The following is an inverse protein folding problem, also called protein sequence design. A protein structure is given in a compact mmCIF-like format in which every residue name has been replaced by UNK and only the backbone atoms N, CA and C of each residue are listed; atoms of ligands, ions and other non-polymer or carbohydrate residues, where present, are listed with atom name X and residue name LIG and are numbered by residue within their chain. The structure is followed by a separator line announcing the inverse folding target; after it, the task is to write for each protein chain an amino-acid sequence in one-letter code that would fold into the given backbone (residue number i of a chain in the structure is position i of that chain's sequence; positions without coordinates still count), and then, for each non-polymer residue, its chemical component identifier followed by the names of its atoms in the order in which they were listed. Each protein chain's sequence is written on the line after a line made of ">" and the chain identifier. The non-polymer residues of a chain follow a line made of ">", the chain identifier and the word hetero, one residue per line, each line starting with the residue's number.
data_IF_914725574242
#
_entry.id   IF_914725574242
#
_cell.length_a   1.000
_cell.length_b   1.000
_cell.length_c   1.000
_cell.angle_alpha   90.00
_cell.angle_beta   90.00
_cell.angle_gamma   90.00
#
_symmetry.space_group_name_H-M   'P 1'
#
loop_
_entity.id
_entity.type
_entity.pdbx_description
1 polymer ?
#
# COMPACT_ATOMS: atom_id res chain seq x y z
N UNK A 1 -0.04 30.83 5.43
CA UNK A 1 0.21 30.32 4.24
C UNK A 1 -0.73 29.59 3.84
N UNK A 2 -1.78 30.29 3.04
CA UNK A 2 -3.05 29.17 2.46
C UNK A 2 -3.11 27.70 2.13
N UNK A 3 -3.47 26.91 2.70
CA UNK A 3 -4.07 25.81 2.39
C UNK A 3 -4.42 25.32 1.05
N UNK A 4 -4.14 25.26 0.18
CA UNK A 4 -4.30 24.91 -1.08
C UNK A 4 -5.03 23.20 -1.07
N UNK A 5 -6.52 23.71 -1.34
CA UNK A 5 -7.39 22.34 -0.98
C UNK A 5 -6.76 21.69 -2.44
N UNK A 6 -6.14 20.29 -1.91
CA UNK A 6 -5.53 19.58 -3.37
C UNK A 6 -6.47 18.35 -3.08
N UNK A 7 -7.10 18.54 -4.22
CA UNK A 7 -7.81 17.20 -4.77
C UNK A 7 -7.61 15.53 -4.74
N UNK A 8 -7.61 14.32 -5.04
CA UNK A 8 -7.26 13.66 -5.07
C UNK A 8 -7.21 13.51 -6.71
N UNK A 9 -6.33 12.63 -7.16
CA UNK A 9 -6.52 12.88 -8.98
C UNK A 9 -7.62 12.05 -9.56
N UNK A 10 -8.45 11.20 -8.52
CA UNK A 10 -10.11 10.62 -9.02
C UNK A 10 -10.48 11.47 -9.39
N UNK A 11 -10.84 12.62 -7.87
CA UNK A 11 -11.69 13.64 -7.87
C UNK A 11 -11.17 14.93 -9.18
N UNK A 12 -10.28 14.84 -9.37
CA UNK A 12 -9.78 16.13 -10.40
C UNK A 12 -10.06 15.25 -11.80
N UNK A 13 -10.04 14.09 -11.84
CA UNK A 13 -10.38 13.42 -13.34
C UNK A 13 -11.76 13.48 -13.61
N UNK A 14 -12.82 12.73 -12.13
CA UNK A 14 -14.09 13.06 -12.70
C UNK A 14 -14.78 14.23 -13.11
N UNK A 15 -13.98 15.49 -12.32
CA UNK A 15 -14.41 17.04 -12.55
C UNK A 15 -14.26 17.22 -13.65
N UNK A 16 -13.19 16.90 -14.37
CA UNK A 16 -12.61 17.30 -15.53
C UNK A 16 -13.43 16.80 -16.90
N UNK A 17 -13.93 15.47 -16.40
CA UNK A 17 -14.79 14.65 -17.63
C UNK A 17 -16.13 15.23 -16.93
N UNK A 18 -16.70 15.92 -16.01
CA UNK A 18 -18.15 16.06 -15.79
C UNK A 18 -18.99 14.99 -15.17
N UNK A 19 -17.91 14.29 -14.69
CA UNK A 19 -18.62 13.23 -13.85
C UNK A 19 -19.06 13.88 -12.24
N UNK A 20 -20.39 13.61 -11.59
CA UNK A 20 -21.03 14.07 -10.26
C UNK A 20 -20.06 13.28 -9.40
N UNK A 21 -19.63 14.31 -8.63
CA UNK A 21 -18.60 13.65 -7.27
C UNK A 21 -19.26 13.72 -6.08
N UNK A 22 -19.84 12.76 -5.68
CA UNK A 22 -20.25 12.54 -3.61
C UNK A 22 -19.49 12.74 -2.73
N UNK A 23 -19.61 12.99 -1.83
CA UNK A 23 -18.30 13.60 -0.66
C UNK A 23 -19.43 13.58 1.40
N UNK A 24 -20.08 12.43 1.03
CA UNK A 24 -20.33 12.86 2.37
C UNK A 24 -19.44 12.69 3.51
N UNK A 25 -19.76 13.52 4.49
CA UNK A 25 -19.51 13.15 5.71
C UNK A 25 -19.58 11.93 6.61
N UNK A 26 -21.15 11.83 6.47
CA UNK A 26 -21.76 10.12 6.76
C UNK A 26 -22.33 9.48 5.98
N UNK A 27 -21.48 7.83 5.32
CA UNK A 27 -22.35 7.10 5.08
C UNK A 27 -23.43 7.05 5.47
N UNK A 28 -24.32 7.25 5.87
CA UNK A 28 -25.57 6.63 7.04
C UNK A 28 -26.82 7.76 6.65
N UNK A 29 -26.09 9.57 6.14
CA UNK A 29 -26.79 10.52 6.05
C UNK A 29 -28.07 10.24 4.90
N UNK A 30 -29.31 10.47 5.21
CA UNK A 30 -30.39 10.52 4.56
C UNK A 30 -30.76 10.89 3.52
N UNK A 31 -29.99 12.48 3.22
CA UNK A 31 -29.84 13.27 2.16
C UNK A 31 -28.87 11.94 0.88
N UNK A 32 -27.81 12.04 1.71
CA UNK A 32 -26.68 11.29 0.88
C UNK A 32 -27.35 9.99 0.04
N UNK A 33 -28.13 9.57 1.07
CA UNK A 33 -28.79 8.15 0.65
C UNK A 33 -29.55 8.27 -0.99
N UNK A 34 -30.65 9.26 -0.52
CA UNK A 34 -31.20 9.51 -1.47
C UNK A 34 -31.02 9.97 -2.65
N UNK A 35 -29.73 10.87 -2.47
CA UNK A 35 -29.15 11.20 -3.97
C UNK A 35 -28.42 10.35 -4.44
N UNK A 36 -28.04 9.20 -3.70
CA UNK A 36 -26.85 8.07 -4.17
C UNK A 36 -28.14 7.15 -4.93
N UNK A 37 -29.41 7.07 -4.54
CA UNK A 37 -30.40 6.41 -5.04
C UNK A 37 -30.85 6.62 -6.28
N UNK A 38 -31.25 7.97 -6.13
CA UNK A 38 -31.51 8.63 -7.46
C UNK A 38 -31.00 8.66 -8.82
N UNK A 39 -29.19 8.01 -8.68
CA UNK A 39 -28.93 7.56 -9.96
C UNK A 39 -28.82 6.20 -10.47
N UNK A 40 -29.48 5.51 -9.67
CA UNK A 40 -30.07 4.07 -10.03
C UNK A 40 -29.13 3.16 -10.83
N UNK A 41 -27.82 3.36 -9.99
CA UNK A 41 -26.89 2.09 -10.33
C UNK A 41 -26.82 0.80 -10.54
N UNK A 42 -26.92 0.08 -11.29
CA UNK A 42 -26.73 -1.29 -11.61
C UNK A 42 -26.14 -1.88 -10.84
N UNK A 43 -24.61 -1.22 -11.05
CA UNK A 43 -23.51 -1.99 -9.77
C UNK A 43 -22.73 -1.41 -9.30
N UNK A 44 -22.53 -1.41 -8.52
CA UNK A 44 -21.15 -0.39 -7.36
C UNK A 44 -19.63 -1.15 -7.42
N UNK A 45 -18.62 -0.20 -7.98
CA UNK A 45 -17.03 -0.67 -7.66
C UNK A 45 -16.92 0.30 -6.96
N UNK A 46 -15.85 -0.43 -5.59
CA UNK A 46 -15.17 -0.10 -4.17
C UNK A 46 -13.67 -0.35 -4.71
N UNK A 47 -13.00 0.72 -4.54
CA UNK A 47 -11.49 0.87 -5.03
C UNK A 47 -10.53 1.85 -3.72
N UNK A 48 -10.08 1.20 -2.80
CA UNK A 48 -10.01 1.77 -1.85
C UNK A 48 -10.04 2.97 -0.75
N UNK A 49 -11.50 2.46 -0.35
CA UNK A 49 -12.27 3.22 0.65
C UNK A 49 -12.66 2.48 2.16
N UNK A 50 -13.05 3.80 3.28
CA UNK A 50 -13.38 3.32 4.29
C UNK A 50 -14.58 2.60 4.03
N UNK A 51 -14.65 1.50 5.20
CA UNK A 51 -15.77 0.47 5.63
C UNK A 51 -17.20 0.99 5.34
N UNK A 52 -17.73 0.73 4.24
CA UNK A 52 -19.33 1.37 3.60
C UNK A 52 -20.27 0.31 4.43
N UNK A 53 -21.50 1.24 5.05
CA UNK A 53 -22.25 0.45 5.23
C UNK A 53 -23.31 -0.49 4.56
N UNK A 54 -23.73 -1.37 4.82
CA UNK A 54 -24.83 -2.07 4.77
C UNK A 54 -25.67 -1.29 3.71
N UNK A 55 -26.34 -0.37 4.07
CA UNK A 55 -27.26 0.21 3.35
C UNK A 55 -26.79 0.82 2.28
N UNK A 56 -25.20 1.25 1.86
CA UNK A 56 -24.72 1.49 0.64
C UNK A 56 -24.50 0.75 -0.19
N UNK A 57 -24.01 -0.84 0.14
CA UNK A 57 -23.10 -1.39 -0.33
C UNK A 57 -24.09 -2.69 -1.39
N UNK A 58 -25.51 -2.42 -0.31
CA UNK A 58 -26.40 -3.65 -1.18
C UNK A 58 -27.46 -2.95 -1.92
N UNK A 59 -27.50 -1.60 -2.24
CA UNK A 59 -28.27 -0.89 -3.00
C UNK A 59 -28.53 -1.32 -4.46
N UNK A 60 -27.35 -1.63 -5.30
CA UNK A 60 -27.27 -1.71 -6.48
C UNK A 60 -27.89 -3.26 -6.74
N UNK A 61 -28.71 -3.82 -7.82
CA UNK A 61 -29.26 -4.96 -7.84
C UNK A 61 -28.45 -5.95 -8.35
N UNK A 62 -27.04 -5.70 -9.14
CA UNK A 62 -26.09 -6.49 -9.35
C UNK A 62 -25.02 -6.49 -8.00
N UNK A 63 -25.66 -6.08 -7.40
CA UNK A 63 -23.98 -6.30 -6.05
C UNK A 63 -23.17 -4.83 -5.88
N UNK A 64 -22.30 -4.92 -5.19
CA UNK A 64 -21.14 -4.26 -4.84
C UNK A 64 -19.34 -5.10 -4.92
N UNK A 65 -18.87 -4.85 -5.74
CA UNK A 65 -17.89 -5.32 -5.87
C UNK A 65 -16.42 -4.15 -5.16
N UNK A 66 -15.62 -5.00 -4.55
CA UNK A 66 -14.21 -4.05 -4.32
C UNK A 66 -12.90 -5.16 -5.41
N UNK A 67 -12.38 -3.77 -5.63
CA UNK A 67 -10.63 -4.25 -6.25
C UNK A 67 -9.81 -4.03 -4.77
N UNK A 68 -9.25 -5.11 -4.42
CA UNK A 68 -8.64 -5.08 -3.22
C UNK A 68 -6.65 -5.84 -3.68
N UNK A 69 -5.98 -5.11 -3.55
CA UNK A 69 -4.56 -4.69 -3.86
C UNK A 69 -3.68 -6.27 -3.29
N UNK A 70 -4.13 -7.07 -2.94
CA UNK A 70 -3.39 -9.20 -3.00
C UNK A 70 -4.24 -9.93 -3.94
N UNK A 71 -3.31 -11.15 -3.47
CA UNK A 71 -3.37 -12.36 -3.75
C UNK A 71 -4.64 -12.76 -2.80
N UNK A 72 -5.72 -12.63 -2.78
CA UNK A 72 -6.74 -13.00 -1.18
C UNK A 72 -6.73 -14.60 -1.55
N UNK A 73 -7.32 -15.57 -0.62
CA UNK A 73 -7.26 -14.69 0.95
C UNK A 73 -6.51 -13.84 1.82
N UNK A 74 -5.23 -14.27 0.95
CA UNK A 74 -3.68 -13.48 1.63
C UNK A 74 -3.93 -11.83 1.51
N UNK A 75 -3.81 -11.33 2.89
CA UNK A 75 -3.20 -9.44 2.97
C UNK A 75 -4.58 -8.96 2.77
N UNK A 76 -5.72 -9.65 3.55
CA UNK A 76 -7.05 -9.04 3.82
C UNK A 76 -6.59 -7.36 4.61
N UNK A 77 -7.21 -6.79 4.84
CA UNK A 77 -6.97 -5.33 5.68
C UNK A 77 -6.20 -3.86 4.72
N UNK A 78 -5.47 -3.05 5.58
CA UNK A 78 -5.81 -1.83 4.98
C UNK A 78 -4.13 -1.65 4.30
N UNK A 79 -3.31 -2.32 4.36
CA UNK A 79 -2.35 -2.16 3.69
C UNK A 79 -1.46 -3.42 2.99
N UNK A 80 -2.52 -4.27 1.78
CA UNK A 80 -1.90 -5.08 1.34
C UNK A 80 -0.79 -5.09 0.35
N UNK A 81 -0.61 -3.95 -0.07
CA UNK A 81 0.77 -3.81 -0.72
C UNK A 81 2.05 -3.90 0.07
N UNK A 82 1.48 -2.92 1.02
CA UNK A 82 3.18 -2.67 1.60
C UNK A 82 3.12 -4.10 2.58
N UNK A 83 2.27 -4.61 2.95
CA UNK A 83 2.59 -5.91 3.55
C UNK A 83 3.00 -7.37 2.95
N UNK A 84 2.75 -7.87 1.60
CA UNK A 84 3.32 -8.19 0.80
C UNK A 84 4.65 -8.22 0.59
N UNK A 85 5.07 -6.68 0.87
CA UNK A 85 6.67 -6.38 0.41
C UNK A 85 7.62 -6.85 1.15
N UNK A 86 6.94 -6.24 2.66
CA UNK A 86 7.80 -6.25 3.98
C UNK A 86 7.74 -7.57 4.29
N UNK A 87 7.11 -8.61 3.86
CA UNK A 87 6.88 -10.21 4.24
C UNK A 87 8.02 -10.51 3.43
N UNK A 88 8.87 -10.27 2.17
CA UNK A 88 9.08 -10.83 1.42
C UNK A 88 8.83 -11.56 0.20
N UNK A 89 8.00 -11.19 0.19
CA UNK A 89 6.82 -12.16 -0.92
C UNK A 89 7.67 -11.34 -2.07
N UNK A 90 7.43 -12.78 -3.36
CA UNK A 90 7.89 -12.91 -4.62
C UNK A 90 6.82 -12.64 -5.51
N UNK A 91 5.36 -12.43 -5.10
CA UNK A 91 4.18 -12.24 -6.14
C UNK A 91 3.42 -11.61 -5.10
N UNK A 92 2.77 -10.81 -6.19
CA UNK A 92 1.59 -10.56 -5.40
C UNK A 92 0.52 -10.56 -5.98
N UNK A 93 -0.41 -9.36 -6.17
CA UNK A 93 -1.87 -9.09 -7.58
C UNK A 93 -2.99 -7.99 -6.56
N UNK A 94 -4.07 -8.42 -7.66
CA UNK A 94 -4.88 -7.83 -7.19
C UNK A 94 -6.16 -8.94 -7.51
N UNK A 95 -7.39 -8.56 -6.62
CA UNK A 95 -8.78 -9.52 -6.36
C UNK A 95 -9.84 -8.67 -6.69
N UNK A 96 -10.72 -8.90 -7.20
CA UNK A 96 -11.85 -8.77 -7.41
C UNK A 96 -13.04 -9.57 -6.66
N UNK A 97 -13.89 -8.94 -6.15
CA UNK A 97 -14.66 -9.90 -4.76
C UNK A 97 -15.87 -9.13 -4.53
N UNK A 98 -16.94 -9.99 -4.53
CA UNK A 98 -18.15 -9.16 -4.12
C UNK A 98 -18.32 -8.97 -2.40
N UNK A 99 -18.47 -7.76 -2.47
CA UNK A 99 -19.13 -7.91 -0.60
C UNK A 99 -19.99 -7.92 -0.02
N UNK A 100 -19.51 -8.67 1.18
CA UNK A 100 -20.59 -9.06 2.32
C UNK A 100 -19.71 -8.17 3.37
N UNK A 101 -20.62 -8.62 4.94
CA UNK A 101 -20.44 -7.87 5.89
C UNK A 101 -19.16 -8.40 6.33
N UNK A 102 -18.50 -9.21 6.42
CA UNK A 102 -17.43 -9.60 6.55
C UNK A 102 -16.24 -9.00 6.08
N UNK A 103 -15.01 -8.24 7.03
CA UNK A 103 -14.43 -7.82 5.89
C UNK A 103 -13.19 -7.84 4.94
N UNK A 104 -13.34 -8.07 3.48
CA UNK A 104 -12.53 -8.77 2.91
C UNK A 104 -12.71 -10.54 2.14
N UNK A 105 -14.00 -10.83 2.86
CA UNK A 105 -13.90 -12.18 2.56
C UNK A 105 -15.17 -12.75 1.85
N UNK A 106 -15.46 -11.61 0.84
CA UNK A 106 -16.54 -12.42 -0.15
C UNK A 106 -15.81 -13.70 -0.98
N UNK A 107 -16.45 -13.71 -1.94
CA UNK A 107 -16.12 -14.65 -3.24
C UNK A 107 -15.56 -13.98 -3.86
N UNK A 108 -14.64 -14.72 -4.64
CA UNK A 108 -13.52 -13.66 -5.69
C UNK A 108 -14.09 -14.26 -7.06
N UNK A 109 -14.48 -13.23 -7.85
CA UNK A 109 -14.64 -12.89 -9.61
C UNK A 109 -14.08 -13.22 -10.48
N UNK A 110 -12.86 -12.51 -9.90
CA UNK A 110 -11.25 -12.77 -11.36
C UNK A 110 -10.59 -12.34 -10.09
N UNK A 111 -9.19 -12.73 -10.08
CA UNK A 111 -7.73 -12.31 -9.67
C UNK A 111 -6.86 -12.53 -10.57
N UNK A 112 -5.69 -11.51 -10.22
CA UNK A 112 -4.55 -11.88 -11.68
C UNK A 112 -3.31 -10.82 -10.67
N UNK A 113 -2.11 -11.92 -11.06
CA UNK A 113 -0.82 -11.65 -10.32
C UNK A 113 -0.01 -10.90 -10.71
N UNK A 114 0.77 -10.37 -10.24
CA UNK A 114 2.48 -10.00 -10.49
C UNK A 114 3.67 -10.79 -10.03
N UNK A 115 5.13 -10.96 -10.79
CA UNK A 115 5.77 -10.45 -9.51
C UNK A 115 6.54 -9.72 -8.81
N UNK A 116 6.84 -9.79 -7.98
CA UNK A 116 7.75 -8.76 -7.01
C UNK A 116 9.41 -9.16 -7.39
N UNK A 117 9.70 -7.87 -8.02
CA UNK A 117 11.53 -8.18 -8.27
C UNK A 117 12.39 -7.76 -6.81
N UNK A 118 13.23 -8.36 -6.94
CA UNK A 118 14.37 -8.65 -5.55
C UNK A 118 14.31 -7.02 -5.30
N UNK A 119 14.43 -5.92 -6.35
CA UNK A 119 15.13 -4.55 -5.84
C UNK A 119 13.88 -3.35 -6.28
N UNK A 120 12.36 -3.90 -6.28
CA UNK A 120 11.43 -3.13 -6.39
C UNK A 120 10.83 -2.47 -4.96
N UNK A 121 10.33 -1.76 -4.27
CA UNK A 121 10.05 -0.79 -3.36
C UNK A 121 8.12 -1.18 -4.03
N UNK A 122 7.59 -0.68 -2.96
CA UNK A 122 6.25 -0.86 -2.66
C UNK A 122 5.14 0.80 -3.54
N UNK A 123 6.18 1.42 -3.84
CA UNK A 123 5.91 2.51 -4.79
C UNK A 123 5.70 1.62 -6.34
N UNK A 124 6.76 1.39 -6.54
CA UNK A 124 6.81 0.74 -7.71
C UNK A 124 5.73 -0.60 -8.53
N UNK A 125 5.42 -1.20 -6.87
CA UNK A 125 4.95 -2.41 -7.16
C UNK A 125 2.79 -1.74 -7.14
N UNK A 126 2.78 -0.60 -6.55
CA UNK A 126 1.70 -0.40 -6.61
C UNK A 126 1.39 0.54 -7.97
N UNK A 127 2.38 1.00 -8.73
CA UNK A 127 1.93 1.79 -10.29
C UNK A 127 1.96 0.78 -10.55
N UNK A 128 2.64 -0.41 -10.85
CA UNK A 128 1.96 -1.65 -11.53
C UNK A 128 0.47 -2.24 -11.00
N UNK A 129 0.35 -2.82 -9.94
CA UNK A 129 -0.97 -2.91 -9.50
C UNK A 129 -1.99 -1.74 -9.98
N UNK A 130 -1.86 -0.67 -10.23
CA UNK A 130 -2.79 0.41 -10.35
C UNK A 130 -3.25 0.04 -11.57
N UNK A 131 -2.24 -0.06 -12.94
CA UNK A 131 -2.34 -0.38 -14.00
C UNK A 131 -3.33 -1.59 -14.46
N UNK A 132 -2.78 -2.76 -13.62
CA UNK A 132 -3.44 -4.22 -14.17
C UNK A 132 -5.05 -4.19 -13.34
N UNK A 133 -4.87 -3.24 -11.98
CA UNK A 133 -6.41 -3.34 -11.64
C UNK A 133 -7.46 -2.52 -12.06
N UNK A 134 -7.01 -1.56 -12.95
CA UNK A 134 -8.19 -0.72 -14.04
C UNK A 134 -8.46 -2.03 -15.05
N UNK A 135 -7.23 -2.45 -15.21
CA UNK A 135 -7.67 -3.23 -16.54
C UNK A 135 -8.71 -5.02 -15.89
N UNK A 136 -8.19 -4.99 -14.60
CA UNK A 136 -9.18 -6.25 -14.03
C UNK A 136 -10.74 -5.16 -13.68
N UNK A 137 -10.67 -4.57 -13.38
CA UNK A 137 -11.85 -3.44 -12.67
C UNK A 137 -13.08 -4.21 -14.14
N UNK A 138 -12.53 -3.47 -15.46
CA UNK A 138 -13.03 -3.59 -16.57
C UNK A 138 -13.40 -4.83 -17.07
N UNK A 139 -12.70 -6.13 -17.02
CA UNK A 139 -12.88 -7.10 -17.23
C UNK A 139 -13.88 -8.04 -16.42
N UNK A 140 -14.02 -7.49 -15.01
CA UNK A 140 -14.83 -8.35 -13.62
C UNK A 140 -16.34 -7.12 -14.22
N UNK A 141 -16.82 -6.24 -14.75
CA UNK A 141 -17.53 -5.23 -15.45
C UNK A 141 -18.46 -6.39 -16.51
N UNK A 142 -17.57 -6.63 -17.40
CA UNK A 142 -17.75 -7.10 -18.69
C UNK A 142 -18.13 -8.21 -18.32
N UNK A 143 -17.83 -9.40 -17.64
CA UNK A 143 -18.40 -10.75 -16.99
C UNK A 143 -19.64 -10.56 -16.11
N UNK A 144 -19.72 -9.44 -15.38
CA UNK A 144 -20.90 -9.07 -14.66
C UNK A 144 -22.02 -8.98 -15.44
N UNK A 145 -21.82 -8.12 -17.12
CA UNK A 145 -22.87 -7.56 -17.80
C UNK A 145 -23.00 -9.12 -18.93
N UNK A 146 -22.39 -9.65 -19.15
CA UNK A 146 -22.66 -10.88 -19.75
C UNK A 146 -23.18 -12.35 -19.53
N UNK A 147 -23.00 -11.87 -17.71
CA UNK A 147 -23.46 -13.24 -17.20
C UNK A 147 -25.59 -12.35 -17.31
N UNK A 148 -25.13 -11.32 -16.94
CA UNK A 148 -26.94 -10.20 -16.44
C UNK A 148 -27.68 -10.72 -17.99
N UNK A 149 -27.03 -10.23 -19.01
CA UNK A 149 -27.61 -10.73 -20.56
C UNK A 149 -27.52 -11.90 -20.93
N UNK A 150 -27.14 -13.07 -20.40
CA UNK A 150 -27.19 -14.23 -20.62
C UNK A 150 -28.15 -15.24 -19.50
N UNK A 151 -28.29 -14.30 -18.50
CA UNK A 151 -29.21 -15.14 -17.55
C UNK A 151 -27.92 -16.16 -16.88
N UNK A 152 -26.36 -16.33 -16.71
CA UNK A 152 -25.93 -17.65 -16.91
C UNK A 152 -25.62 -16.74 -15.18
N UNK A 153 -25.07 -17.61 -14.49
CA UNK A 153 -24.82 -17.29 -12.91
C UNK A 153 -23.08 -16.81 -13.29
N UNK A 154 -23.26 -15.43 -12.35
CA UNK A 154 -21.80 -15.43 -12.07
C UNK A 154 -20.55 -16.62 -11.51
N UNK A 155 -19.90 -16.57 -12.30
CA UNK A 155 -18.87 -17.70 -11.92
C UNK A 155 -17.75 -16.42 -10.62
N UNK A 156 -17.89 -17.26 -9.41
CA UNK A 156 -17.26 -17.23 -8.36
C UNK A 156 -16.59 -18.22 -7.43
N UNK A 157 -15.87 -17.62 -6.91
CA UNK A 157 -14.54 -18.66 -6.02
C UNK A 157 -14.73 -18.65 -4.66
N UNK A 158 -15.31 -19.31 -3.64
CA UNK A 158 -15.05 -18.97 -2.05
C UNK A 158 -13.86 -19.08 -1.67
N UNK A 159 -13.59 -17.72 -0.84
CA UNK A 159 -11.91 -18.25 -0.54
C UNK A 159 -11.37 -19.32 0.65
N UNK A 160 -10.45 -19.63 0.30
CA UNK A 160 -10.05 -20.44 1.25
C UNK A 160 -9.50 -19.99 2.63
N UNK A 161 -10.26 -20.59 3.67
CA UNK A 161 -9.57 -19.90 5.21
C UNK A 161 -9.03 -20.95 5.43
N UNK A 162 -8.83 -22.35 5.38
CA UNK A 162 -8.31 -23.58 5.43
C UNK A 162 -6.63 -23.18 5.63
N UNK A 163 -6.20 -22.28 4.70
CA UNK A 163 -4.33 -21.58 4.93
C UNK A 163 -4.19 -21.13 5.72
N UNK A 164 -3.06 -20.96 6.25
CA UNK A 164 -2.12 -20.08 7.39
C UNK A 164 -2.26 -18.80 6.66
N UNK A 165 -3.36 -17.53 6.99
CA UNK A 165 -3.49 -16.36 6.87
C UNK A 165 -2.80 -15.34 6.65
N UNK A 166 -2.15 -14.67 5.97
CA UNK A 166 -1.41 -13.57 6.77
C UNK A 166 -2.19 -11.80 6.58
N UNK A 167 -2.42 -11.42 7.58
CA UNK A 167 -3.44 -10.27 7.34
C UNK A 167 -2.43 -8.75 6.95
N UNK A 168 -2.80 -8.00 6.63
CA UNK A 168 -2.52 -6.71 6.07
C UNK A 168 -2.75 -5.38 7.20
N UNK A 169 -2.94 -5.26 8.36
CA UNK A 169 -3.39 -4.35 9.20
C UNK A 169 -2.90 -2.48 8.62
N UNK A 170 -3.24 -1.82 9.36
CA UNK A 170 -3.35 -0.54 8.88
C UNK A 170 -1.40 -0.02 9.57
N UNK A 171 -1.09 0.17 8.47
CA UNK A 171 0.33 0.91 8.92
C UNK A 171 0.71 2.36 9.80
N UNK A 172 1.09 2.17 11.08
CA UNK A 172 1.39 3.48 12.27
C UNK A 172 3.03 3.79 12.18
N UNK A 173 2.95 4.57 12.82
CA UNK A 173 4.35 5.00 12.31
C UNK A 173 5.27 4.36 13.60
N UNK A 174 4.79 4.08 14.63
CA UNK A 174 5.39 2.74 15.04
C UNK A 174 6.06 1.65 14.06
N UNK A 175 4.93 1.11 13.41
CA UNK A 175 5.22 0.22 12.41
C UNK A 175 6.40 0.36 11.47
N UNK A 176 6.77 1.58 11.12
CA UNK A 176 7.12 2.03 10.49
C UNK A 176 9.31 2.08 10.82
N UNK A 177 9.25 2.17 12.21
CA UNK A 177 10.28 2.19 12.89
C UNK A 177 11.41 0.95 12.63
N UNK A 178 12.80 1.35 12.14
CA UNK A 178 13.32 0.18 11.91
C UNK A 178 13.75 -0.79 12.98
N UNK A 179 13.49 -2.02 13.28
CA UNK A 179 14.80 -2.64 14.04
C UNK A 179 15.72 -3.27 13.54
N UNK A 180 16.66 -2.81 14.39
CA UNK A 180 17.63 -3.81 13.71
C UNK A 180 18.32 -4.88 14.61
N UNK A 181 17.43 -5.38 15.17
CA UNK A 181 17.66 -6.50 16.01
C UNK A 181 17.27 -7.60 15.19
N UNK A 182 16.90 -7.78 14.01
CA UNK A 182 16.20 -8.25 13.07
C UNK A 182 17.28 -8.58 11.84
N UNK A 183 16.88 -9.53 10.99
CA UNK A 183 17.95 -10.36 9.75
C UNK A 183 18.14 -9.16 8.92
N UNK A 184 19.09 -8.96 8.24
CA UNK A 184 19.42 -7.81 6.85
C UNK A 184 18.34 -7.75 5.79
N UNK A 185 17.79 -9.43 5.35
CA UNK A 185 16.52 -9.53 4.68
C UNK A 185 15.42 -8.86 5.48
N UNK A 186 15.32 -8.71 6.56
CA UNK A 186 13.85 -8.29 7.47
C UNK A 186 13.37 -6.87 7.36
N UNK A 187 15.01 -6.24 6.92
CA UNK A 187 15.50 -4.84 7.28
C UNK A 187 15.34 -4.22 6.13
N UNK A 188 15.71 -4.91 4.73
CA UNK A 188 15.26 -4.67 3.54
C UNK A 188 14.30 -4.53 2.97
N UNK A 189 13.18 -5.78 3.09
CA UNK A 189 11.99 -5.83 2.94
C UNK A 189 11.05 -5.06 4.04
N UNK A 190 11.37 -4.36 5.17
CA UNK A 190 10.77 -3.25 6.00
C UNK A 190 10.95 -1.79 4.89
N UNK A 191 11.91 -1.97 4.76
CA UNK A 191 12.49 -0.52 4.43
C UNK A 191 11.86 -0.31 2.53
N UNK A 192 11.81 -1.25 1.95
CA UNK A 192 11.40 -1.23 0.31
C UNK A 192 10.21 -1.36 0.31
N UNK A 193 9.17 -2.16 1.84
CA UNK A 193 8.09 -2.20 1.77
C UNK A 193 6.87 -1.00 2.08
N UNK A 194 8.02 -0.01 2.42
CA UNK A 194 7.69 1.42 3.10
C UNK A 194 8.14 2.28 2.40
N UNK A 195 8.42 2.06 0.97
CA UNK A 195 9.58 3.30 0.22
C UNK A 195 8.39 3.57 -0.49
N UNK A 196 8.02 4.79 -1.35
CA UNK A 196 8.29 6.15 -1.00
C UNK A 196 7.80 6.18 0.47
N UNK A 197 6.51 6.08 0.62
CA UNK A 197 5.87 6.22 1.97
C UNK A 197 5.11 4.91 2.66
N UNK A 198 4.84 5.50 3.29
CA UNK A 198 5.00 6.41 4.64
C UNK A 198 6.52 6.83 5.13
N UNK A 199 7.32 6.08 4.65
CA UNK A 199 9.45 5.58 4.94
C UNK A 199 9.34 4.84 6.01
N UNK A 200 10.21 4.22 6.20
CA UNK A 200 10.74 3.67 7.55
C UNK A 200 11.62 4.88 8.05
N UNK A 201 11.82 4.59 9.41
CA UNK A 201 12.78 5.71 9.90
C UNK A 201 13.33 4.84 11.19
N UNK A 202 14.36 5.84 11.88
CA UNK A 202 15.62 5.28 12.57
C UNK A 202 14.57 6.05 13.78
N UNK A 203 14.50 4.71 14.87
CA UNK A 203 14.16 5.50 16.22
C UNK A 203 15.40 5.40 16.77
N UNK A 204 16.27 4.14 17.01
CA UNK A 204 17.42 3.91 17.56
C UNK A 204 18.16 2.91 17.17
N UNK A 205 19.63 3.40 17.04
CA UNK A 205 20.45 2.76 16.44
C UNK A 205 21.68 1.83 17.42
N UNK A 206 22.52 1.15 17.33
CA UNK A 206 23.30 0.65 18.39
C UNK A 206 24.52 1.96 18.43
N UNK A 207 24.36 2.31 20.15
CA UNK A 207 24.49 3.62 20.58
C UNK A 207 26.76 3.87 20.57
N UNK A 208 27.38 2.60 20.23
CA UNK A 208 28.64 2.76 19.79
C UNK A 208 28.60 3.59 18.35
N UNK A 209 27.38 3.66 17.53
CA UNK A 209 27.17 3.99 16.51
C UNK A 209 27.53 5.34 15.79
N UNK A 210 28.81 6.00 15.51
CA UNK A 210 29.46 7.48 15.59
C UNK A 210 28.52 8.43 15.33
N UNK A 211 26.95 8.15 14.33
CA UNK A 211 26.13 8.81 13.64
C UNK A 211 25.43 8.61 14.61
N UNK A 212 24.92 7.82 15.83
CA UNK A 212 23.75 7.58 16.49
C UNK A 212 22.64 8.86 16.52
N UNK A 213 23.20 9.77 16.93
CA UNK A 213 22.38 11.09 17.12
C UNK A 213 22.29 11.48 15.89
N UNK A 214 22.99 11.57 15.00
CA UNK A 214 22.81 12.57 13.93
C UNK A 214 21.37 11.95 12.58
N UNK A 215 21.59 10.80 13.13
CA UNK A 215 20.39 9.40 12.62
C UNK A 215 18.93 9.58 12.40
N UNK A 216 18.85 9.72 14.22
CA UNK A 216 17.92 9.26 15.05
C UNK A 216 16.78 10.82 14.48
N UNK A 217 15.65 9.67 13.89
CA UNK A 217 14.35 10.02 13.26
C UNK A 217 14.67 10.38 11.95
N UNK A 218 15.93 9.73 11.31
CA UNK A 218 15.87 10.00 9.74
C UNK A 218 15.05 8.96 9.24
N UNK A 219 14.43 9.47 8.01
CA UNK A 219 13.95 8.26 7.48
C UNK A 219 14.89 7.89 6.59
N UNK A 220 14.45 6.27 6.31
CA UNK A 220 15.41 5.23 4.98
C UNK A 220 14.74 4.78 3.72
N UNK A 221 15.34 5.25 2.62
CA UNK A 221 14.38 5.01 1.32
C UNK A 221 14.86 3.55 1.00
N UNK A 222 15.90 3.70 0.88
CA UNK A 222 16.93 2.60 0.16
C UNK A 222 18.11 2.11 1.03
N UNK A 223 18.21 0.70 1.25
CA UNK A 223 19.23 0.21 1.76
C UNK A 223 19.90 -1.15 1.16
N UNK A 224 21.36 -1.45 1.40
CA UNK A 224 21.88 -2.41 0.67
C UNK A 224 22.29 -3.38 2.08
N UNK A 225 22.54 -5.24 1.59
CA UNK A 225 22.97 -5.96 2.79
C UNK A 225 24.41 -5.95 2.31
N UNK A 226 25.20 -5.78 3.51
CA UNK A 226 26.88 -6.11 3.52
C UNK A 226 27.20 -6.90 4.80
N UNK A 227 28.12 -7.54 4.24
CA UNK A 227 29.08 -8.10 5.12
C UNK A 227 31.13 -8.19 5.87
N UNK A 228 30.50 -6.21 5.32
CA UNK A 228 31.49 -5.37 5.99
C UNK A 228 31.41 -4.43 6.58
N UNK A 229 31.19 -4.64 8.27
CA UNK A 229 31.17 -3.09 9.01
C UNK A 229 31.61 -2.01 9.06
N UNK A 230 32.46 -2.06 8.31
CA UNK A 230 33.06 -0.22 7.73
C UNK A 230 33.21 -0.24 6.40
N UNK A 231 33.13 1.00 5.78
CA UNK A 231 33.65 1.41 4.71
C UNK A 231 33.93 2.95 4.41
N UNK A 232 34.59 3.17 4.47
CA UNK A 232 34.79 4.78 3.98
C UNK A 232 33.73 5.33 3.07
N UNK A 233 33.32 6.14 3.29
CA UNK A 233 31.90 6.77 2.71
C UNK A 233 30.31 5.92 2.57
N UNK A 234 30.65 5.65 3.83
CA UNK A 234 29.40 4.16 3.60
C UNK A 234 28.79 4.68 5.13
N UNK A 235 27.37 4.82 5.18
CA UNK A 235 26.30 4.68 6.64
C UNK A 235 25.95 3.13 6.82
N UNK A 236 27.05 2.42 7.54
CA UNK A 236 27.02 1.02 7.81
C UNK A 236 26.59 0.49 9.16
N UNK A 237 25.56 -0.53 9.24
CA UNK A 237 24.58 -0.40 10.85
C UNK A 237 24.47 -1.73 10.81
N UNK A 238 25.10 -2.48 12.03
CA UNK A 238 24.97 -3.89 12.35
C UNK A 238 23.40 -4.31 12.28
N UNK A 239 23.25 -5.39 11.64
CA UNK A 239 21.94 -6.52 12.45
C UNK A 239 22.18 -7.52 12.75
N UNK A 240 20.88 -8.53 12.88
CA UNK A 240 21.07 -9.79 13.70
C UNK A 240 22.28 -11.04 12.84
N UNK A 241 22.35 -10.70 11.86
CA UNK A 241 23.21 -11.53 10.62
C UNK A 241 24.39 -10.82 9.40
N UNK A 242 24.00 -9.89 9.99
CA UNK A 242 24.89 -8.97 8.44
C UNK A 242 25.13 -7.66 9.01
N UNK A 243 25.05 -7.00 8.14
CA UNK A 243 24.91 -5.03 7.99
C UNK A 243 24.05 -4.85 7.25
N UNK A 244 23.38 -3.63 7.33
CA UNK A 244 23.04 -2.67 6.58
C UNK A 244 22.93 -0.99 5.83
N UNK A 245 23.75 -1.09 4.66
CA UNK A 245 24.38 -0.30 4.02
C UNK A 245 23.36 0.92 3.84
N UNK A 246 22.88 2.08 4.77
CA UNK A 246 22.01 3.14 4.21
C UNK A 246 22.62 3.68 2.81
N UNK A 247 21.46 3.75 1.86
CA UNK A 247 22.06 4.37 0.36
C UNK A 247 21.42 5.42 0.15
N UNK A 248 20.27 5.61 0.39
CA UNK A 248 19.19 6.86 0.56
C UNK A 248 18.50 7.13 1.94
N UNK A 249 18.25 8.57 2.36
CA UNK A 249 17.94 8.70 3.49
C UNK A 249 17.55 10.18 3.58
N UNK A 250 16.29 11.04 4.76
CA UNK A 250 16.08 12.19 4.80
C UNK A 250 16.31 12.58 6.17
N UNK A 251 17.19 12.97 6.79
CA UNK A 251 17.15 13.86 7.87
C UNK A 251 15.84 14.60 8.18
N UNK A 252 15.33 14.84 9.78
CA UNK A 252 14.07 15.51 9.93
C UNK A 252 14.61 17.11 9.42
N UNK A 253 12.90 17.77 8.20
CA UNK A 253 13.61 19.06 8.29
C UNK A 253 14.73 19.56 7.34
N UNK A 254 15.01 18.43 6.42
CA UNK A 254 15.88 18.09 5.13
C UNK A 254 15.47 17.34 3.94
N UNK A 255 15.99 18.31 2.94
CA UNK A 255 15.30 16.77 1.92
C UNK A 255 15.71 15.52 1.58
N UNK A 256 15.24 14.62 0.91
CA UNK A 256 15.94 13.42 0.42
C UNK A 256 17.22 13.52 -0.01
N UNK A 257 18.56 12.69 0.21
CA UNK A 257 19.59 12.50 -0.07
C UNK A 257 20.12 11.31 -0.47
N UNK A 258 21.19 11.08 -0.88
CA UNK A 258 22.26 9.54 -1.24
C UNK A 258 23.49 10.37 0.42
N UNK A 259 23.35 9.02 0.72
CA UNK A 259 24.38 8.63 2.29
C UNK A 259 25.68 9.43 2.09
N UNK A 260 26.06 9.65 0.48
CA UNK A 260 27.39 9.98 0.30
C UNK A 260 27.33 11.81 0.89
N UNK A 261 25.82 12.51 0.21
CA UNK A 261 26.24 14.13 0.06
C UNK A 261 25.97 14.02 1.75
N UNK A 262 25.49 12.95 2.70
CA UNK A 262 25.35 13.55 4.27
C UNK A 262 26.58 13.39 4.41
N UNK A 263 27.48 12.49 4.06
CA UNK A 263 28.62 11.89 4.99
C UNK A 263 29.83 13.37 4.37
N UNK A 264 29.44 14.23 3.18
CA UNK A 264 30.48 15.20 3.04
C UNK A 264 30.06 16.49 3.76
N UNK A 265 28.68 16.60 3.77
CA UNK A 265 28.57 17.93 4.88
C UNK A 265 28.48 17.75 6.31
N UNK A 266 28.75 16.35 6.49
CA UNK A 266 29.43 16.41 8.18
C UNK A 266 30.79 16.77 8.54
N UNK A 267 31.22 16.59 7.31
CA UNK A 267 32.97 16.44 6.90
C UNK A 267 33.28 18.00 7.03
N UNK A 268 32.59 18.62 6.31
CA UNK A 268 32.85 20.70 5.95
C UNK A 268 32.05 21.28 7.24
N UNK A 269 31.41 20.68 7.86
CA UNK A 269 31.04 21.30 9.37
C UNK A 269 31.74 20.94 10.45
N UNK A 270 32.65 20.22 10.63
CA UNK A 270 34.29 19.62 11.30
C UNK A 270 35.21 20.45 11.17
N UNK A 271 35.46 21.60 9.55
CA UNK A 271 36.38 22.59 9.85
C UNK A 271 36.02 24.02 9.94
#
# INVERSE_FOLDING_TARGET
>A
RGHQLQFSSVKEYALSVGLPVLRPERLKDELFLQELRSYQADLQIVVAFRMLPEVVWSMPPLGTFNLHASLLPQYRGAAPINWAVMNGEVETGATTFLLKHEIDTGNIILQERIPIDDDENVGSVHDRLMKMGASLVIRTVDTIIECETTGAPLPTTPQNNSIALRPAPKIFKETCAIDFSRTAEQIRNHVRGLSPYPAAWINEIPTSHPLAEVLKGAKVYKVAIVQYADKKGHIIIPCADAYIDILELQLPGKKRMDAASLLNGIRTSKC
#
